data_IF_078791675934
#
_entry.id   IF_078791675934
#
_cell.length_a   1.000
_cell.length_b   1.000
_cell.length_c   1.000
_cell.angle_alpha   90.00
_cell.angle_beta   90.00
_cell.angle_gamma   90.00
#
_symmetry.space_group_name_H-M   'P 1'
#
loop_
_entity.id
_entity.type
_entity.pdbx_description
1 polymer ?
#
# COMPACT_ATOMS: atom_id res chain seq x y z
N UNK A 1 34.32 -13.80 -27.22
CA UNK A 1 34.81 -14.74 -27.56
C UNK A 1 34.30 -15.68 -26.62
N UNK A 2 33.98 -16.96 -27.44
CA UNK A 2 32.65 -17.79 -26.87
C UNK A 2 34.19 -19.15 -26.00
N UNK A 3 33.86 -19.89 -25.26
CA UNK A 3 34.37 -20.94 -25.52
C UNK A 3 35.22 -22.04 -26.14
N UNK A 4 34.05 -22.07 -27.23
CA UNK A 4 34.82 -22.77 -28.45
C UNK A 4 35.58 -22.11 -29.61
N UNK A 5 35.44 -20.97 -29.62
CA UNK A 5 36.59 -19.75 -30.01
C UNK A 5 37.93 -19.94 -29.43
N UNK A 6 37.44 -19.59 -28.45
CA UNK A 6 39.15 -19.69 -27.11
C UNK A 6 39.87 -20.99 -27.68
N UNK A 7 38.97 -21.87 -27.39
CA UNK A 7 39.43 -23.66 -27.19
C UNK A 7 40.10 -23.47 -28.59
N UNK A 8 39.50 -23.32 -29.73
CA UNK A 8 40.20 -22.84 -31.48
C UNK A 8 41.57 -22.51 -31.14
N UNK A 9 41.33 -21.23 -30.54
CA UNK A 9 42.63 -20.34 -30.63
C UNK A 9 43.96 -20.93 -29.88
N UNK A 10 44.00 -21.54 -28.93
CA UNK A 10 44.73 -22.24 -28.01
C UNK A 10 45.03 -23.38 -28.31
N UNK A 11 44.12 -24.13 -29.43
CA UNK A 11 44.42 -25.70 -29.79
C UNK A 11 44.74 -26.30 -28.52
N UNK A 12 43.56 -25.98 -27.59
CA UNK A 12 43.08 -27.18 -26.50
C UNK A 12 41.54 -27.38 -26.46
N UNK A 13 41.22 -28.77 -25.72
CA UNK A 13 39.61 -29.05 -25.65
C UNK A 13 39.02 -27.75 -24.59
N UNK A 14 37.83 -27.61 -25.38
CA UNK A 14 36.77 -26.58 -24.47
C UNK A 14 36.70 -27.25 -22.79
N UNK A 15 36.71 -28.27 -22.65
CA UNK A 15 36.76 -28.95 -20.99
C UNK A 15 38.12 -28.84 -20.55
N UNK A 16 39.45 -28.31 -21.52
CA UNK A 16 40.38 -27.98 -21.13
C UNK A 16 40.25 -26.45 -20.52
N UNK A 17 40.05 -25.98 -21.15
CA UNK A 17 39.73 -24.42 -20.85
C UNK A 17 38.81 -23.88 -19.90
N UNK A 18 38.05 -24.64 -19.68
CA UNK A 18 36.76 -24.64 -18.45
C UNK A 18 37.30 -25.07 -17.31
N UNK A 19 38.27 -26.29 -17.51
CA UNK A 19 39.24 -26.92 -16.41
C UNK A 19 39.98 -25.94 -15.60
N UNK A 20 40.86 -25.34 -16.81
CA UNK A 20 41.42 -24.39 -16.17
C UNK A 20 41.18 -23.31 -15.11
N UNK A 21 39.76 -22.27 -15.83
CA UNK A 21 39.07 -21.23 -15.01
C UNK A 21 38.27 -22.26 -13.80
N UNK A 22 38.11 -23.46 -13.59
CA UNK A 22 37.73 -23.94 -12.45
C UNK A 22 38.66 -24.10 -11.27
N UNK A 23 39.98 -24.80 -11.70
CA UNK A 23 41.42 -24.44 -10.96
C UNK A 23 41.85 -23.66 -10.74
N UNK A 24 42.03 -22.52 -10.71
CA UNK A 24 42.68 -21.33 -10.99
C UNK A 24 41.48 -20.13 -10.96
N UNK A 25 40.37 -20.55 -10.58
CA UNK A 25 39.18 -19.79 -9.70
C UNK A 25 39.42 -18.54 -10.67
N UNK A 26 39.08 -18.52 -11.90
CA UNK A 26 39.59 -17.23 -13.29
C UNK A 26 38.11 -16.57 -13.08
N UNK A 27 37.82 -15.28 -12.43
CA UNK A 27 36.40 -14.63 -12.44
C UNK A 27 36.32 -14.07 -14.19
N UNK A 28 35.58 -15.18 -14.85
CA UNK A 28 35.36 -14.84 -16.37
C UNK A 28 33.60 -14.18 -16.34
N UNK A 29 33.34 -13.36 -17.41
CA UNK A 29 31.92 -13.12 -17.06
C UNK A 29 31.14 -14.17 -18.03
N UNK A 30 29.73 -14.20 -17.57
CA UNK A 30 28.71 -15.19 -18.14
C UNK A 30 27.68 -14.33 -18.72
N UNK A 31 27.74 -14.43 -19.79
CA UNK A 31 26.06 -14.51 -20.56
C UNK A 31 25.18 -14.40 -19.75
N UNK A 32 23.87 -14.03 -19.72
CA UNK A 32 22.31 -14.26 -18.89
C UNK A 32 21.97 -15.62 -20.01
N UNK A 33 22.84 -15.95 -20.58
CA UNK A 33 22.45 -17.51 -20.85
C UNK A 33 23.19 -18.64 -20.56
N UNK A 34 23.75 -18.01 -19.31
CA UNK A 34 25.05 -18.84 -18.62
C UNK A 34 26.53 -19.57 -19.46
N UNK A 35 26.46 -19.21 -20.52
CA UNK A 35 27.63 -19.34 -21.23
C UNK A 35 28.83 -18.41 -21.47
N UNK A 36 29.90 -18.90 -20.91
CA UNK A 36 31.25 -18.05 -20.66
C UNK A 36 31.60 -17.12 -22.11
N UNK A 37 31.50 -15.41 -21.57
CA UNK A 37 32.40 -15.01 -22.59
C UNK A 37 33.65 -14.32 -22.09
N UNK A 38 34.68 -14.47 -23.02
CA UNK A 38 35.98 -13.76 -22.73
C UNK A 38 36.13 -13.01 -23.52
N UNK A 39 36.72 -12.04 -22.80
CA UNK A 39 37.64 -10.54 -23.07
C UNK A 39 39.30 -11.02 -23.67
N UNK A 40 39.21 -10.27 -24.75
CA UNK A 40 41.13 -10.69 -25.09
C UNK A 40 42.10 -10.70 -24.24
N UNK A 41 41.50 -10.04 -22.89
CA UNK A 41 42.91 -10.15 -21.54
C UNK A 41 42.46 -11.65 -21.31
N UNK A 42 41.40 -12.24 -21.07
CA UNK A 42 40.80 -13.48 -20.42
C UNK A 42 42.36 -14.56 -21.29
N UNK A 43 42.02 -14.45 -22.60
CA UNK A 43 42.68 -15.31 -23.45
C UNK A 43 44.38 -14.73 -23.48
N UNK A 44 44.55 -14.05 -23.36
CA UNK A 44 46.25 -13.58 -22.93
C UNK A 44 46.47 -14.23 -21.78
N UNK A 45 45.73 -14.35 -20.46
CA UNK A 45 46.08 -15.04 -19.34
C UNK A 45 46.03 -16.29 -19.98
N UNK A 46 45.13 -17.21 -20.56
CA UNK A 46 45.02 -18.40 -20.80
C UNK A 46 45.85 -19.14 -21.79
N UNK A 47 46.52 -18.18 -22.19
CA UNK A 47 48.06 -18.02 -23.15
C UNK A 47 48.81 -18.08 -21.94
N UNK A 48 49.29 -17.71 -21.43
CA UNK A 48 50.30 -17.36 -20.50
C UNK A 48 50.29 -18.82 -19.07
N UNK A 49 49.15 -19.31 -19.26
CA UNK A 49 49.15 -20.75 -18.14
C UNK A 49 48.82 -21.24 -19.41
N UNK A 50 49.02 -21.65 -20.42
CA UNK A 50 49.06 -22.82 -21.45
C UNK A 50 50.98 -22.51 -21.72
N UNK A 51 51.51 -21.72 -22.10
CA UNK A 51 53.11 -22.01 -21.17
C UNK A 51 53.36 -22.43 -20.44
N UNK A 52 53.16 -21.63 -19.40
CA UNK A 52 53.65 -22.53 -17.98
C UNK A 52 53.52 -23.62 -17.85
N UNK A 53 52.16 -24.15 -18.78
CA UNK A 53 52.05 -25.52 -18.57
C UNK A 53 53.34 -26.59 -19.28
N UNK A 54 53.73 -26.03 -20.63
CA UNK A 54 54.15 -26.23 -21.15
C UNK A 54 55.70 -26.72 -21.29
N UNK A 55 56.25 -25.62 -20.01
CA UNK A 55 57.29 -25.03 -18.83
C UNK A 55 57.96 -26.13 -17.62
N UNK A 56 56.99 -27.10 -17.78
CA UNK A 56 56.59 -28.30 -16.64
C UNK A 56 55.76 -27.91 -15.57
N UNK A 57 55.34 -26.52 -15.28
CA UNK A 57 54.54 -26.00 -14.09
C UNK A 57 53.54 -26.92 -13.85
N UNK A 58 53.24 -27.49 -12.64
CA UNK A 58 51.76 -28.28 -11.89
C UNK A 58 51.05 -26.82 -11.75
N UNK A 59 49.77 -27.44 -12.29
CA UNK A 59 48.58 -26.36 -12.32
C UNK A 59 48.47 -25.91 -10.72
N UNK A 60 48.46 -26.28 -10.17
CA UNK A 60 48.28 -26.24 -8.43
C UNK A 60 49.15 -25.33 -8.30
N UNK A 61 50.81 -25.26 -8.51
CA UNK A 61 51.50 -24.07 -8.10
C UNK A 61 51.96 -22.99 -8.87
N UNK A 62 50.63 -23.20 -9.79
CA UNK A 62 50.52 -21.78 -10.70
C UNK A 62 49.88 -20.23 -9.97
N UNK A 63 50.70 -19.57 -9.13
CA UNK A 63 49.94 -18.70 -9.25
C UNK A 63 50.24 -17.42 -10.19
N UNK A 64 49.10 -17.61 -10.82
CA UNK A 64 48.77 -16.72 -11.85
C UNK A 64 48.78 -15.69 -10.94
N UNK A 65 49.19 -14.41 -11.30
CA UNK A 65 48.96 -13.04 -10.45
C UNK A 65 47.24 -12.72 -11.00
N UNK A 66 46.18 -13.56 -9.98
CA UNK A 66 44.94 -12.48 -10.00
C UNK A 66 45.63 -11.37 -10.08
N UNK A 67 45.05 -10.36 -11.48
CA UNK A 67 44.58 -8.54 -11.13
C UNK A 67 44.71 -8.60 -9.42
N UNK A 68 46.20 -8.34 -8.85
CA UNK A 68 46.31 -7.37 -7.69
C UNK A 68 45.01 -6.44 -8.42
N UNK A 69 43.66 -6.38 -7.86
CA UNK A 69 43.15 -5.79 -7.80
C UNK A 69 43.88 -4.91 -6.86
N UNK A 70 44.72 -3.88 -6.99
CA UNK A 70 44.99 -2.93 -6.31
C UNK A 70 44.01 -2.47 -5.16
N UNK A 71 43.58 -2.76 -4.16
CA UNK A 71 42.89 -2.55 -3.22
C UNK A 71 43.86 -0.92 -2.87
N UNK A 72 43.88 -0.11 -3.80
CA UNK A 72 44.21 1.07 -4.19
C UNK A 72 42.94 1.56 -3.28
N UNK A 73 43.13 2.07 -1.64
CA UNK A 73 41.71 3.03 -1.05
C UNK A 73 41.89 3.85 -2.03
N UNK A 74 41.28 3.53 -3.22
CA UNK A 74 40.52 4.72 -4.06
C UNK A 74 39.29 5.01 -3.04
N UNK A 75 39.94 6.52 -2.11
CA UNK A 75 38.97 7.18 -1.94
C UNK A 75 38.47 7.43 -3.35
N UNK A 76 37.16 6.87 -4.05
CA UNK A 76 36.36 7.20 -4.91
C UNK A 76 35.45 8.18 -4.32
N UNK A 77 36.27 9.50 -4.53
CA UNK A 77 35.24 10.94 -4.40
C UNK A 77 34.90 10.50 -5.39
N UNK A 78 33.19 10.70 -5.36
CA UNK A 78 32.45 10.74 -6.52
C UNK A 78 33.09 12.00 -7.67
N UNK A 79 32.79 11.39 -8.70
CA UNK A 79 33.54 12.74 -9.84
C UNK A 79 32.44 13.81 -9.59
N UNK A 80 32.96 14.92 -9.38
CA UNK A 80 32.78 16.29 -8.98
C UNK A 80 30.83 16.41 -9.86
N UNK A 81 30.61 15.81 -11.27
CA UNK A 81 30.07 15.30 -11.78
C UNK A 81 28.96 14.57 -11.68
N UNK A 82 29.16 13.30 -11.10
CA UNK A 82 28.12 12.64 -10.20
C UNK A 82 27.43 13.27 -9.20
N UNK A 83 28.64 13.97 -8.08
CA UNK A 83 27.81 14.88 -7.14
C UNK A 83 26.92 15.77 -7.67
N UNK A 84 27.10 16.51 -8.85
CA UNK A 84 26.22 17.41 -9.42
C UNK A 84 25.03 17.09 -9.70
N UNK A 85 24.89 15.63 -10.05
CA UNK A 85 23.66 14.34 -10.89
C UNK A 85 22.87 14.27 -9.42
N UNK A 86 23.47 13.93 -8.51
CA UNK A 86 23.26 13.51 -7.16
C UNK A 86 21.88 14.67 -6.75
N UNK A 87 22.85 15.82 -6.36
CA UNK A 87 22.16 17.43 -5.76
C UNK A 87 21.19 17.52 -6.72
N UNK A 88 20.73 17.46 -7.96
CA UNK A 88 20.29 18.24 -9.16
C UNK A 88 18.77 16.95 -8.79
N UNK A 89 19.12 15.52 -8.69
CA UNK A 89 18.11 14.66 -8.75
C UNK A 89 17.95 14.69 -7.18
N UNK A 90 18.04 14.94 -5.99
CA UNK A 90 17.60 15.63 -4.62
C UNK A 90 17.18 16.59 -4.36
N UNK A 91 17.29 17.65 -5.52
CA UNK A 91 16.06 19.27 -5.48
C UNK A 91 14.97 18.54 -6.54
N UNK A 92 15.60 17.47 -7.49
CA UNK A 92 13.92 16.87 -8.06
C UNK A 92 13.01 16.46 -7.40
N UNK A 93 13.31 15.58 -6.48
CA UNK A 93 12.79 14.67 -5.88
C UNK A 93 11.59 15.77 -4.91
N UNK A 94 13.11 16.95 -3.48
CA UNK A 94 12.08 17.80 -3.37
C UNK A 94 10.91 18.42 -3.64
N UNK A 95 11.10 19.13 -4.49
CA UNK A 95 10.13 19.71 -5.63
C UNK A 95 8.88 18.86 -5.97
N UNK A 96 9.45 18.01 -6.25
CA UNK A 96 7.58 16.83 -5.96
C UNK A 96 7.30 16.97 -5.21
N UNK A 97 8.38 16.14 -3.91
CA UNK A 97 7.91 16.39 -2.15
C UNK A 97 6.47 17.63 -2.31
N UNK A 98 7.24 18.73 -2.54
CA UNK A 98 6.54 19.69 -2.23
C UNK A 98 5.23 19.99 -2.80
N UNK A 99 5.03 19.69 -4.05
CA UNK A 99 4.07 19.73 -5.27
C UNK A 99 2.97 18.86 -4.59
N UNK A 100 3.46 17.47 -4.37
CA UNK A 100 2.77 16.40 -3.77
C UNK A 100 1.99 16.96 -2.38
N UNK A 101 3.08 17.15 -1.40
CA UNK A 101 2.07 18.27 -0.56
C UNK A 101 1.06 19.05 -0.60
N UNK A 102 1.40 19.99 -1.37
CA UNK A 102 0.23 21.27 -1.81
C UNK A 102 -1.10 20.66 -2.37
N UNK A 103 -0.80 19.23 -3.20
CA UNK A 103 -1.62 18.92 -3.35
C UNK A 103 -2.52 17.77 -2.90
N UNK A 104 -2.09 17.88 -1.36
CA UNK A 104 -2.75 17.13 -0.84
C UNK A 104 -3.61 18.15 -0.18
N UNK A 105 -3.09 19.07 0.29
CA UNK A 105 -3.36 19.99 1.51
C UNK A 105 -4.61 20.90 0.46
N UNK A 106 -4.84 21.00 -0.92
CA UNK A 106 -5.91 21.03 -1.79
C UNK A 106 -6.95 20.58 -1.67
N UNK A 107 -6.99 19.01 -1.71
CA UNK A 107 -8.00 18.19 -1.65
C UNK A 107 -8.11 18.19 -0.05
N UNK A 108 -7.28 18.17 0.69
CA UNK A 108 -7.95 18.49 2.11
C UNK A 108 -8.51 19.55 2.41
N UNK A 109 -8.35 20.68 2.12
CA UNK A 109 -8.93 21.81 2.05
C UNK A 109 -10.94 21.45 1.82
N UNK A 110 -10.56 21.16 0.17
CA UNK A 110 -11.88 21.00 -0.86
C UNK A 110 -12.84 19.91 -0.07
N UNK A 111 -12.22 19.20 0.87
CA UNK A 111 -12.87 18.11 1.42
C UNK A 111 -13.78 18.79 2.61
N UNK A 112 -12.96 19.16 3.77
CA UNK A 112 -12.96 20.27 4.57
C UNK A 112 -14.03 20.75 4.71
N UNK A 113 -14.27 21.77 3.34
CA UNK A 113 -15.58 22.57 2.41
C UNK A 113 -16.49 21.84 2.44
N UNK A 114 -16.35 21.06 1.75
CA UNK A 114 -17.90 19.91 0.96
C UNK A 114 -18.15 19.91 2.65
N UNK A 115 -17.40 18.90 3.61
CA UNK A 115 -18.27 18.64 4.81
C UNK A 115 -18.35 19.60 5.96
N UNK A 116 -18.35 20.79 5.81
CA UNK A 116 -18.91 21.67 6.41
C UNK A 116 -20.60 22.06 5.94
N UNK A 117 -20.19 22.28 4.34
CA UNK A 117 -21.76 22.25 3.60
C UNK A 117 -22.67 21.39 4.28
N UNK A 118 -22.11 19.83 3.95
CA UNK A 118 -22.69 18.58 4.19
C UNK A 118 -23.64 18.72 5.46
N UNK A 119 -22.83 19.33 6.86
CA UNK A 119 -23.12 19.58 8.43
C UNK A 119 -24.51 20.79 8.07
N UNK A 120 -24.02 22.52 7.44
CA UNK A 120 -24.94 22.89 7.21
C UNK A 120 -26.28 22.52 6.66
N UNK A 121 -26.15 21.96 6.05
CA UNK A 121 -27.64 21.21 5.18
C UNK A 121 -28.25 20.33 6.23
N UNK A 122 -27.56 19.66 6.34
CA UNK A 122 -27.89 18.56 8.11
C UNK A 122 -28.74 19.55 9.23
N UNK A 123 -28.46 20.70 9.71
CA UNK A 123 -28.44 21.68 10.44
C UNK A 123 -29.50 21.90 10.31
N UNK A 124 -29.95 22.55 8.78
CA UNK A 124 -30.99 23.46 8.00
C UNK A 124 -32.04 22.40 8.05
N UNK A 125 -31.97 21.22 8.02
CA UNK A 125 -32.88 19.89 7.73
C UNK A 125 -33.26 19.60 9.30
N UNK A 126 -32.47 19.71 10.45
CA UNK A 126 -32.77 19.30 11.74
C UNK A 126 -33.79 20.24 11.82
N UNK A 127 -33.25 21.75 11.88
CA UNK A 127 -34.46 22.77 12.35
C UNK A 127 -35.82 23.24 11.63
N UNK A 128 -35.64 22.58 10.39
CA UNK A 128 -36.99 22.52 9.83
C UNK A 128 -37.88 21.30 10.08
N UNK A 129 -37.54 20.14 10.69
CA UNK A 129 -37.65 18.81 10.98
C UNK A 129 -38.21 19.55 12.64
N UNK A 130 -37.41 20.03 13.42
CA UNK A 130 -37.57 20.14 14.94
C UNK A 130 -38.97 21.44 14.57
N UNK A 131 -39.04 22.05 13.68
CA UNK A 131 -40.18 23.33 13.65
C UNK A 131 -41.47 22.81 13.42
N UNK A 132 -41.07 21.59 12.35
CA UNK A 132 -42.31 20.58 12.14
C UNK A 132 -43.10 20.19 13.39
N UNK A 133 -41.75 19.55 14.24
CA UNK A 133 -42.45 19.18 15.46
C UNK A 133 -43.10 20.20 16.16
N UNK A 134 -42.55 21.04 16.37
CA UNK A 134 -43.36 22.02 17.26
C UNK A 134 -44.64 22.96 17.09
N UNK A 135 -44.39 22.61 15.47
CA UNK A 135 -45.86 23.08 15.33
C UNK A 135 -47.81 22.17 15.27
N UNK A 136 -46.98 20.68 15.40
CA UNK A 136 -47.48 19.41 15.38
C UNK A 136 -47.94 19.64 16.65
N UNK A 137 -47.20 19.69 17.63
CA UNK A 137 -47.49 19.49 19.16
C UNK A 137 -48.65 20.52 19.96
N UNK A 138 -47.89 22.01 18.63
CA UNK A 138 -48.78 23.10 19.37
C UNK A 138 -50.32 23.14 18.70
N UNK A 139 -50.60 22.52 17.42
CA UNK A 139 -51.50 21.85 17.35
C UNK A 139 -52.12 21.00 17.74
N UNK A 140 -52.12 19.62 18.68
CA UNK A 140 -52.25 19.12 18.85
C UNK A 140 -52.63 19.63 20.62
N UNK A 141 -52.00 20.18 21.00
CA UNK A 141 -52.51 21.20 22.43
C UNK A 141 -53.63 22.05 22.38
N UNK A 142 -53.50 22.78 21.19
CA UNK A 142 -54.92 23.47 20.73
C UNK A 142 -56.24 22.54 20.60
N UNK A 143 -55.76 21.40 20.13
CA UNK A 143 -57.05 20.29 20.06
C UNK A 143 -57.27 19.85 20.99
N UNK A 144 -56.71 19.35 21.74
CA UNK A 144 -56.45 18.61 23.49
C UNK A 144 -57.37 20.12 24.23
N UNK A 145 -57.38 21.08 23.87
CA UNK A 145 -57.68 22.22 24.85
C UNK A 145 -59.10 22.30 24.14
N UNK A 146 -59.71 22.48 23.05
CA UNK A 146 -60.32 22.37 22.09
C UNK A 146 -61.79 21.70 22.85
N UNK A 147 -60.71 20.12 22.66
CA UNK A 147 -61.87 19.10 23.61
C UNK A 147 -62.26 19.23 24.54
N UNK A 148 -61.01 19.50 25.30
CA UNK A 148 -61.54 20.15 27.30
C UNK A 148 -62.65 21.14 27.22
N UNK A 149 -62.55 21.88 26.61
CA UNK A 149 -63.39 23.17 26.58
C UNK A 149 -64.79 22.38 25.99
N UNK A 150 -65.21 21.95 24.67
CA UNK A 150 -66.24 21.03 24.61
C UNK A 150 -66.70 19.86 25.34
N UNK A 151 -66.07 19.06 26.18
CA UNK A 151 -66.43 18.58 27.67
C UNK A 151 -66.41 19.24 28.72
N UNK A 152 -66.64 20.58 28.81
CA UNK A 152 -66.87 20.99 30.01
C UNK A 152 -68.61 21.49 29.37
N UNK A 153 -69.23 21.87 28.36
CA UNK A 153 -70.58 22.23 28.07
C UNK A 153 -71.23 20.83 27.77
N UNK A 154 -70.20 19.61 27.46
CA UNK A 154 -70.88 18.30 27.22
C UNK A 154 -71.57 18.16 28.63
N UNK A 155 -70.33 18.32 29.66
CA UNK A 155 -70.84 18.07 31.17
C UNK A 155 -72.21 18.54 31.85
N UNK A 156 -72.11 19.70 31.35
CA UNK A 156 -72.65 20.74 31.58
C UNK A 156 -74.93 20.45 31.29
N UNK A 157 -74.81 19.55 30.26
CA UNK A 157 -75.87 18.93 29.42
C UNK A 157 -76.26 17.73 29.77
N UNK A 158 -75.33 17.16 30.49
CA UNK A 158 -75.75 15.29 30.86
C UNK A 158 -75.98 15.12 32.76
N UNK A 159 -77.05 15.87 33.15
CA UNK A 159 -77.55 15.89 34.41
C UNK A 159 -78.84 15.02 34.84
N UNK A 160 -79.01 14.12 33.65
CA UNK A 160 -80.09 13.23 33.92
C UNK A 160 -79.69 11.56 33.48
N UNK A 161 -79.05 10.68 34.45
CA UNK A 161 -79.84 9.70 34.32
C UNK A 161 -78.86 8.48 35.62
N UNK A 162 -79.13 7.94 36.46
CA UNK A 162 -78.68 7.26 37.26
C UNK A 162 -79.03 5.81 37.11
N UNK A 163 -78.28 4.94 36.26
CA UNK A 163 -78.22 3.33 36.35
C UNK A 163 -76.98 2.70 36.90
N UNK A 164 -77.01 1.72 37.64
CA UNK A 164 -75.81 1.08 38.43
C UNK A 164 -75.29 0.29 37.59
N UNK A 165 -74.07 -0.40 37.69
CA UNK A 165 -73.70 -1.31 37.05
C UNK A 165 -73.08 -2.87 37.42
N UNK A 166 -73.35 -3.88 36.20
CA UNK A 166 -73.41 -5.00 36.41
C UNK A 166 -72.50 -5.68 36.17
N UNK A 167 -71.77 -6.35 37.15
CA UNK A 167 -70.58 -7.55 36.89
C UNK A 167 -69.31 -7.13 36.50
N UNK A 168 -68.66 -6.74 36.75
CA UNK A 168 -67.27 -7.47 36.87
C UNK A 168 -66.67 -8.68 37.31
N UNK A 169 -66.03 -9.57 36.81
CA UNK A 169 -65.33 -10.93 37.17
C UNK A 169 -66.07 -12.17 37.13
N UNK A 170 -65.88 -12.63 35.79
CA UNK A 170 -65.60 -14.26 35.67
C UNK A 170 -64.31 -14.64 35.11
N UNK A 171 -63.50 -15.35 35.65
CA UNK A 171 -62.53 -16.44 35.32
C UNK A 171 -61.54 -16.16 34.23
N UNK A 172 -60.39 -15.87 34.73
CA UNK A 172 -59.49 -16.88 34.56
C UNK A 172 -59.08 -18.64 33.86
N UNK A 173 -58.89 -18.93 33.35
CA UNK A 173 -58.16 -20.14 33.04
C UNK A 173 -57.25 -20.71 31.61
N UNK A 174 -56.17 -20.95 31.65
CA UNK A 174 -55.31 -21.88 30.81
C UNK A 174 -54.37 -21.19 29.80
N UNK A 175 -52.93 -21.09 29.88
CA UNK A 175 -52.08 -22.30 30.04
C UNK A 175 -51.82 -23.44 28.58
N UNK A 176 -50.48 -23.11 28.37
CA UNK A 176 -49.94 -24.06 27.25
C UNK A 176 -49.31 -23.21 25.95
N UNK A 177 -47.88 -23.06 25.93
CA UNK A 177 -46.77 -23.10 25.92
C UNK A 177 -46.72 -23.70 24.48
N UNK A 178 -45.76 -22.94 23.07
CA UNK A 178 -45.07 -23.79 22.33
C UNK A 178 -44.71 -22.84 21.46
N UNK A 179 -42.98 -22.18 21.84
CA UNK A 179 -42.21 -22.46 21.07
C UNK A 179 -41.66 -22.61 19.65
N UNK A 180 -40.96 -22.38 19.18
CA UNK A 180 -39.87 -22.21 17.38
C UNK A 180 -40.61 -22.08 16.10
N UNK A 181 -40.51 -20.51 15.99
CA UNK A 181 -38.69 -20.85 15.47
C UNK A 181 -38.83 -19.30 14.81
#
# INVERSE_FOLDING_TARGET
MNTNEVSKLLGVSPKTVLRWITQLSLEIERTPLKHYRFSEEDVALLQQVQEQLKNGTPLQNMKIHEKKVRKAKAANKPSKDESKMYDKLVERIEHLERKLSTKADDVVSYQILQHRNEIEELQSVVCELTQQIETLQTKLEVASQADCFLAFDEAASTEKSKKKPFFSTLFRSSKKEAQTN
#
